data_IF_848122892382
#
_entry.id   IF_848122892382
#
_cell.length_a   1.000
_cell.length_b   1.000
_cell.length_c   1.000
_cell.angle_alpha   90.00
_cell.angle_beta   90.00
_cell.angle_gamma   90.00
#
_symmetry.space_group_name_H-M   'P 1'
#
loop_
_entity.id
_entity.type
_entity.pdbx_description
1 polymer ?
#
# COMPACT_ATOMS: atom_id res chain seq x y z
N UNK A 1 11.45 -1.20 16.02
CA UNK A 1 12.80 -0.63 15.23
C UNK A 1 11.82 -0.57 13.95
N UNK A 2 12.26 0.44 12.82
CA UNK A 2 11.84 0.53 11.64
C UNK A 2 13.08 -0.03 10.28
N UNK A 3 12.38 -1.20 9.79
CA UNK A 3 13.01 -1.24 8.70
C UNK A 3 12.72 0.04 7.57
N UNK A 4 13.60 0.60 6.79
CA UNK A 4 13.55 1.45 5.87
C UNK A 4 13.91 1.10 4.65
N UNK A 5 13.46 0.57 3.74
CA UNK A 5 13.45 0.83 2.03
C UNK A 5 13.30 2.34 1.66
N UNK A 6 14.88 3.22 1.12
CA UNK A 6 14.17 4.06 0.76
C UNK A 6 13.94 4.41 -0.71
N UNK A 7 14.54 3.03 -1.34
CA UNK A 7 14.15 3.63 -2.64
C UNK A 7 14.57 4.65 -3.44
N UNK A 8 13.06 5.16 -4.49
CA UNK A 8 13.25 6.14 -4.87
C UNK A 8 12.11 7.32 -4.31
N UNK A 9 12.32 6.84 -3.00
CA UNK A 9 11.92 7.85 -2.00
C UNK A 9 12.35 9.26 -1.47
N UNK A 10 11.75 10.52 -0.80
CA UNK A 10 12.06 11.62 -0.72
C UNK A 10 13.15 11.04 0.52
N UNK A 11 15.02 11.82 0.68
CA UNK A 11 15.11 11.05 1.87
C UNK A 11 15.01 11.57 3.02
N UNK A 12 14.40 12.84 2.96
CA UNK A 12 13.49 13.53 4.35
C UNK A 12 13.23 12.85 5.25
N UNK A 13 12.58 11.36 4.84
CA UNK A 13 11.80 10.57 5.00
C UNK A 13 12.88 10.28 6.09
N UNK A 14 14.00 9.62 6.40
CA UNK A 14 15.02 9.26 7.54
C UNK A 14 15.18 10.63 8.24
N UNK A 15 15.01 11.40 7.97
CA UNK A 15 15.25 13.04 9.10
C UNK A 15 13.62 12.79 9.54
N UNK A 16 12.47 12.77 9.37
CA UNK A 16 11.71 12.69 10.03
C UNK A 16 11.50 11.71 10.98
N UNK A 17 11.82 10.24 10.52
CA UNK A 17 12.27 8.75 11.86
C UNK A 17 12.79 9.31 12.77
N UNK A 18 13.95 9.58 12.06
CA UNK A 18 14.94 10.25 13.86
C UNK A 18 14.73 11.13 14.18
N UNK A 19 13.56 12.10 13.88
CA UNK A 19 13.38 13.19 14.83
C UNK A 19 12.10 12.97 15.98
N UNK A 20 11.30 11.47 15.42
CA UNK A 20 10.42 10.71 16.61
C UNK A 20 11.61 9.74 17.51
N UNK A 21 12.72 9.53 16.84
CA UNK A 21 13.41 8.78 17.23
C UNK A 21 13.40 7.32 17.92
N UNK A 22 12.68 7.22 16.63
CA UNK A 22 13.03 5.58 16.91
C UNK A 22 13.81 4.70 16.39
N UNK A 23 14.47 3.77 16.36
CA UNK A 23 15.26 2.88 15.95
C UNK A 23 14.82 2.72 14.31
N UNK A 24 15.82 2.71 13.69
CA UNK A 24 15.73 2.74 12.28
C UNK A 24 16.74 1.63 11.84
N UNK A 25 16.50 1.14 10.54
CA UNK A 25 17.88 0.92 9.16
C UNK A 25 17.23 0.74 7.90
N UNK A 26 18.38 1.14 7.43
CA UNK A 26 18.00 1.59 5.84
C UNK A 26 18.53 0.57 5.05
N UNK A 27 17.65 -0.51 4.05
CA UNK A 27 18.04 -1.64 3.36
C UNK A 27 17.80 -1.49 1.96
N UNK A 28 18.28 -1.60 1.05
CA UNK A 28 18.23 -1.57 -0.38
C UNK A 28 18.41 -3.16 -1.39
N UNK A 29 18.61 -2.88 -2.34
CA UNK A 29 18.34 -3.70 -3.46
C UNK A 29 18.72 -5.14 -3.37
N UNK A 30 20.22 -4.79 -2.43
CA UNK A 30 21.06 -5.93 -1.89
C UNK A 30 20.25 -6.60 -0.69
N UNK A 31 19.43 -6.31 -0.11
CA UNK A 31 19.06 -7.01 0.60
C UNK A 31 17.50 -7.70 1.07
N UNK A 32 16.97 -7.86 -0.82
CA UNK A 32 15.76 -8.05 -1.55
C UNK A 32 15.23 -9.59 -1.20
N UNK A 33 16.45 -10.13 -0.98
CA UNK A 33 16.19 -12.08 -1.06
C UNK A 33 16.34 -12.23 0.76
N UNK A 34 16.97 -11.20 1.17
CA UNK A 34 17.14 -11.51 3.15
C UNK A 34 15.00 -11.54 3.45
N UNK A 35 15.65 -12.19 4.60
CA UNK A 35 14.48 -12.30 5.41
C UNK A 35 14.57 -11.15 6.16
N UNK A 36 13.19 -10.98 6.85
CA UNK A 36 13.05 -9.76 7.71
C UNK A 36 13.56 -9.99 8.91
N UNK A 37 13.90 -11.23 9.25
CA UNK A 37 14.29 -11.66 10.85
C UNK A 37 16.20 -11.33 10.66
N UNK A 38 16.58 -11.58 9.37
CA UNK A 38 18.18 -11.46 8.97
C UNK A 38 18.19 -9.56 9.26
N UNK A 39 17.27 -8.92 8.26
CA UNK A 39 17.54 -7.66 8.38
C UNK A 39 17.66 -7.16 9.64
N UNK A 40 16.89 -7.59 10.64
CA UNK A 40 16.58 -7.15 12.39
C UNK A 40 18.00 -7.35 12.81
N UNK A 41 18.86 -8.37 12.39
CA UNK A 41 19.82 -8.89 13.31
C UNK A 41 21.22 -8.13 12.70
N UNK A 42 21.34 -7.67 11.23
CA UNK A 42 22.17 -7.22 10.22
C UNK A 42 21.88 -6.18 9.88
N UNK A 43 22.49 -4.95 10.18
CA UNK A 43 21.73 -3.16 9.26
C UNK A 43 22.65 -3.39 8.24
N UNK A 44 22.52 -2.87 7.29
CA UNK A 44 23.18 -2.56 6.08
C UNK A 44 22.51 -0.95 5.30
N UNK A 45 23.42 -0.81 4.59
CA UNK A 45 22.92 0.81 4.12
C UNK A 45 23.33 0.48 2.95
N UNK A 46 22.49 0.56 1.66
CA UNK A 46 22.14 0.30 0.47
C UNK A 46 21.42 1.06 -0.73
N UNK A 47 21.76 1.17 -1.83
CA UNK A 47 21.06 1.78 -2.92
C UNK A 47 19.54 1.01 -2.94
N UNK A 48 18.18 1.75 -3.13
CA UNK A 48 17.22 0.25 -4.05
C UNK A 48 16.56 1.41 -5.53
N UNK A 49 15.99 0.70 -5.97
CA UNK A 49 15.08 1.17 -6.97
C UNK A 49 13.76 1.10 -6.91
N UNK A 50 13.48 0.39 -6.21
CA UNK A 50 11.38 0.95 -6.13
C UNK A 50 11.24 1.63 -5.19
N UNK A 51 9.50 2.07 -5.23
CA UNK A 51 9.06 3.15 -4.08
C UNK A 51 9.37 2.98 -2.40
N UNK A 52 9.62 3.92 -2.16
CA UNK A 52 9.70 3.53 -0.55
C UNK A 52 8.73 2.46 0.44
N UNK A 53 9.21 1.62 1.17
CA UNK A 53 8.34 0.83 2.07
C UNK A 53 9.10 1.00 3.12
N UNK A 54 8.06 0.71 4.30
CA UNK A 54 8.53 0.75 5.34
C UNK A 54 7.55 -0.54 6.49
N UNK A 55 9.30 -1.18 7.01
CA UNK A 55 8.46 -2.25 8.46
C UNK A 55 8.86 -1.79 9.27
N UNK A 56 7.44 -2.02 10.18
CA UNK A 56 7.55 -1.68 11.12
C UNK A 56 7.54 -3.18 12.61
N UNK A 57 9.14 -3.31 12.99
CA UNK A 57 9.09 -4.55 13.81
C UNK A 57 8.91 -3.83 15.29
N UNK A 58 8.13 -4.33 15.76
CA UNK A 58 6.96 -4.35 17.42
C UNK A 58 7.37 -2.41 17.79
N UNK A 59 6.87 -1.63 17.13
CA UNK A 59 6.34 -0.23 16.69
C UNK A 59 5.13 0.27 16.25
N UNK A 60 4.27 1.02 16.64
CA UNK A 60 3.03 1.68 16.16
C UNK A 60 3.65 2.37 15.38
N UNK A 61 2.48 2.35 14.57
CA UNK A 61 2.39 3.00 12.89
C UNK A 61 1.85 4.52 13.32
N UNK A 62 1.09 4.61 14.43
CA UNK A 62 0.60 5.78 14.85
C UNK A 62 1.89 7.05 14.67
N UNK A 63 2.83 6.52 15.44
CA UNK A 63 3.80 7.49 15.99
C UNK A 63 4.65 8.40 14.57
N UNK A 64 4.79 7.44 13.51
CA UNK A 64 5.10 7.93 12.22
C UNK A 64 4.21 8.89 11.20
N UNK A 65 2.74 8.49 11.43
CA UNK A 65 1.88 8.85 11.17
C UNK A 65 1.89 10.36 11.22
N UNK A 66 1.74 10.87 11.99
CA UNK A 66 2.18 12.19 13.05
C UNK A 66 3.42 12.90 12.37
N UNK A 67 3.81 12.68 12.12
CA UNK A 67 5.50 12.96 12.16
C UNK A 67 5.16 12.96 10.33
N UNK A 68 5.21 12.28 9.19
CA UNK A 68 4.67 12.28 8.38
C UNK A 68 4.23 13.26 8.11
N UNK A 69 2.45 13.36 8.06
CA UNK A 69 1.82 14.35 7.84
C UNK A 69 1.99 16.02 8.11
N UNK A 70 2.80 15.96 9.52
CA UNK A 70 3.80 17.56 9.50
C UNK A 70 4.30 17.58 8.11
N UNK A 71 5.54 16.97 7.89
CA UNK A 71 6.36 17.24 7.12
C UNK A 71 5.86 17.05 5.50
N UNK A 72 4.40 16.47 5.41
CA UNK A 72 3.93 15.98 4.27
C UNK A 72 4.75 15.39 3.12
N UNK A 73 5.06 14.36 3.68
CA UNK A 73 5.81 13.12 3.60
C UNK A 73 4.35 11.77 3.50
N UNK A 74 4.24 11.15 2.30
CA UNK A 74 3.52 9.47 2.15
C UNK A 74 4.17 8.82 2.28
N UNK A 75 3.28 7.91 2.80
CA UNK A 75 4.09 6.34 2.20
C UNK A 75 2.81 5.35 2.51
N UNK A 76 2.59 5.12 1.49
CA UNK A 76 1.45 4.05 1.59
C UNK A 76 1.79 2.67 1.81
N UNK A 77 3.14 2.03 2.02
CA UNK A 77 3.53 1.06 1.76
C UNK A 77 4.37 1.18 2.99
N UNK A 78 3.44 0.30 3.93
CA UNK A 78 4.01 0.22 5.25
C UNK A 78 3.33 -1.60 5.97
N UNK A 79 4.12 -2.09 6.50
CA UNK A 79 4.09 -3.45 6.95
C UNK A 79 3.88 -3.37 8.46
N UNK A 80 3.49 -3.71 9.03
CA UNK A 80 3.39 -4.50 10.75
C UNK A 80 4.22 -5.39 10.91
N UNK A 81 5.11 -6.09 11.75
CA UNK A 81 5.72 -7.32 12.35
C UNK A 81 4.21 -8.20 12.49
N UNK A 82 4.19 -9.10 12.09
CA UNK A 82 3.50 -10.32 12.34
C UNK A 82 4.16 -11.53 12.70
N UNK A 83 3.92 -12.69 13.28
CA UNK A 83 4.52 -13.83 13.93
C UNK A 83 4.78 -14.88 12.07
N UNK A 84 4.18 -14.55 10.80
CA UNK A 84 4.40 -15.17 9.42
C UNK A 84 5.41 -14.19 8.68
N UNK A 85 4.75 -12.91 8.62
CA UNK A 85 5.91 -12.05 7.69
C UNK A 85 7.27 -11.75 7.85
N UNK A 86 7.62 -12.36 9.63
CA UNK A 86 8.73 -12.06 10.12
C UNK A 86 9.85 -13.24 8.90
N UNK A 87 9.48 -13.77 8.48
CA UNK A 87 10.96 -15.34 8.02
C UNK A 87 10.29 -14.78 6.23
N UNK A 88 9.28 -14.17 6.17
CA UNK A 88 8.91 -13.68 4.53
C UNK A 88 10.32 -12.73 4.05
N UNK A 89 11.36 -12.74 2.76
CA UNK A 89 12.17 -11.94 2.26
C UNK A 89 11.60 -10.83 2.18
N UNK A 90 12.63 -9.41 2.10
CA UNK A 90 11.93 -8.29 1.65
C UNK A 90 11.27 -7.94 0.47
N UNK A 91 11.92 -8.62 -0.66
CA UNK A 91 10.77 -8.66 -1.87
C UNK A 91 9.57 -9.21 -1.42
N UNK A 92 8.95 -10.52 -1.13
CA UNK A 92 7.70 -11.01 -1.06
C UNK A 92 6.99 -10.20 -0.49
N UNK A 93 7.55 -9.31 0.99
CA UNK A 93 7.01 -8.78 1.58
C UNK A 93 6.14 -7.29 0.75
N UNK A 94 7.34 -6.74 0.02
CA UNK A 94 6.68 -5.87 -0.59
C UNK A 94 5.64 -6.11 -1.56
N UNK A 95 6.14 -7.31 -2.21
CA UNK A 95 5.45 -7.37 -3.30
C UNK A 95 3.71 -8.05 -3.07
N UNK A 96 3.89 -8.21 -1.73
CA UNK A 96 2.44 -8.21 -0.96
C UNK A 96 1.54 -6.88 -0.92
N UNK A 97 2.35 -6.28 -0.23
CA UNK A 97 2.30 -4.74 0.38
C UNK A 97 1.60 -4.43 -0.84
N UNK A 98 2.64 -4.24 -1.85
CA UNK A 98 2.25 -3.84 -3.15
C UNK A 98 1.11 -4.14 -3.90
N UNK A 99 0.80 -5.20 -3.91
CA UNK A 99 -0.69 -6.14 -4.26
C UNK A 99 -1.83 -5.28 -3.11
N UNK A 100 -1.99 -5.42 -1.83
CA UNK A 100 -2.86 -4.95 -1.16
C UNK A 100 -2.97 -3.50 -1.37
N UNK A 101 -1.86 -3.01 -1.78
CA UNK A 101 -2.23 -1.32 -2.11
C UNK A 101 -2.86 -1.19 -3.26
N UNK A 102 -2.62 -1.58 -4.53
CA UNK A 102 -3.51 -2.08 -5.80
C UNK A 102 -4.68 -1.56 -5.46
N UNK A 103 -5.27 -3.13 -4.86
CA UNK A 103 -6.55 -3.42 -4.55
C UNK A 103 -7.35 -2.37 -3.76
N UNK A 104 -6.39 -1.49 -2.99
CA UNK A 104 -6.91 -0.69 -2.10
C UNK A 104 -7.40 0.46 -3.17
N UNK A 105 -6.18 1.22 -3.63
CA UNK A 105 -6.44 2.03 -4.67
C UNK A 105 -7.71 1.90 -5.62
N UNK A 106 -7.78 0.54 -6.58
CA UNK A 106 -9.33 0.45 -7.22
C UNK A 106 -10.38 0.15 -6.61
N UNK A 107 -10.63 -0.41 -5.51
CA UNK A 107 -11.66 -0.23 -4.49
C UNK A 107 -12.04 1.17 -4.44
N UNK A 108 -11.44 1.82 -4.14
CA UNK A 108 -11.45 3.54 -3.79
C UNK A 108 -11.72 3.81 -4.94
N UNK A 109 -11.30 3.51 -6.21
CA UNK A 109 -11.54 4.66 -7.31
C UNK A 109 -13.29 3.76 -7.83
N UNK A 110 -13.30 2.75 -7.72
CA UNK A 110 -14.35 2.23 -7.73
C UNK A 110 -15.47 2.54 -6.88
N UNK A 111 -15.52 3.08 -5.76
CA UNK A 111 -16.42 3.39 -4.65
C UNK A 111 -16.33 4.89 -4.82
N UNK A 112 -15.83 5.84 -5.46
CA UNK A 112 -15.60 7.29 -5.81
C UNK A 112 -16.65 6.95 -7.43
N UNK A 113 -16.65 6.15 -8.18
CA UNK A 113 -17.43 6.10 -9.14
C UNK A 113 -18.62 5.49 -8.87
N UNK A 114 -19.11 4.85 -8.13
CA UNK A 114 -20.48 4.49 -7.28
C UNK A 114 -21.15 5.01 -6.78
N UNK A 115 -20.61 6.35 -6.18
CA UNK A 115 -20.92 7.40 -5.29
C UNK A 115 -21.48 8.10 -6.63
N UNK A 116 -20.66 8.45 -7.40
CA UNK A 116 -20.94 9.94 -8.44
C UNK A 116 -22.09 8.95 -9.59
N UNK A 117 -23.17 7.88 -9.59
CA UNK A 117 -23.75 7.38 -10.08
C UNK A 117 -25.01 8.17 -11.27
N UNK A 118 -24.85 8.50 -12.39
CA UNK A 118 -26.16 9.13 -13.47
C UNK A 118 -27.30 8.16 -13.13
N UNK A 119 -27.65 8.99 -12.13
CA UNK A 119 -29.21 8.93 -11.57
C UNK A 119 -30.39 8.60 -12.73
N UNK A 120 -30.38 9.56 -13.41
CA UNK A 120 -31.22 9.37 -14.81
C UNK A 120 -31.01 8.34 -15.60
N UNK A 121 -29.16 8.21 -16.26
CA UNK A 121 -29.33 6.80 -16.93
C UNK A 121 -29.35 5.29 -16.23
N UNK A 122 -29.03 5.41 -14.54
CA UNK A 122 -29.15 4.47 -14.06
C UNK A 122 -31.03 3.97 -13.82
N UNK A 123 -31.87 4.74 -14.11
CA UNK A 123 -33.53 4.60 -14.25
C UNK A 123 -33.64 4.32 -15.35
N UNK A 124 -33.02 4.19 -16.54
CA UNK A 124 -33.44 4.12 -17.79
C UNK A 124 -32.63 3.53 -18.73
N UNK A 125 -31.45 2.84 -18.61
CA UNK A 125 -30.64 2.08 -19.12
C UNK A 125 -30.15 0.95 -18.05
N UNK A 126 -30.83 -0.19 -18.93
CA UNK A 126 -30.77 -1.51 -17.95
C UNK A 126 -29.08 -1.73 -18.10
N UNK A 127 -28.79 -1.65 -19.18
CA UNK A 127 -26.92 -2.50 -18.91
C UNK A 127 -26.62 -1.37 -18.37
N UNK A 128 -26.81 -0.46 -18.01
CA UNK A 128 -25.90 0.94 -17.11
C UNK A 128 -26.26 0.49 -15.54
N UNK A 129 -27.35 0.22 -15.38
CA UNK A 129 -27.99 -0.51 -13.94
C UNK A 129 -27.26 -1.36 -13.14
N UNK A 130 -27.12 -2.93 -14.49
CA UNK A 130 -26.70 -3.79 -13.83
C UNK A 130 -25.67 -3.51 -14.02
N UNK A 131 -24.53 -2.81 -14.58
CA UNK A 131 -22.95 -2.74 -14.39
C UNK A 131 -22.79 -1.61 -13.16
N UNK A 132 -23.39 -0.75 -12.75
CA UNK A 132 -23.35 0.26 -11.54
C UNK A 132 -23.97 -1.11 -10.49
N UNK A 133 -24.68 -2.02 -10.50
CA UNK A 133 -25.22 -2.99 -9.23
C UNK A 133 -23.74 -3.75 -8.84
N UNK A 134 -23.37 -4.36 -10.27
CA UNK A 134 -22.08 -5.15 -9.77
C UNK A 134 -20.80 -4.69 -9.45
N UNK A 135 -20.90 -3.04 -9.97
CA UNK A 135 -19.63 -2.47 -9.23
C UNK A 135 -19.78 -1.72 -7.84
N UNK A 136 -20.93 -1.46 -7.54
CA UNK A 136 -21.45 -1.75 -5.80
C UNK A 136 -21.00 -3.04 -4.81
N UNK A 137 -21.56 -4.12 -5.90
CA UNK A 137 -21.21 -5.36 -5.20
C UNK A 137 -19.76 -5.40 -5.14
N UNK A 138 -18.76 -5.06 -5.62
CA UNK A 138 -17.19 -5.48 -6.15
C UNK A 138 -16.66 -4.50 -5.10
N UNK A 139 -17.37 -3.53 -4.54
CA UNK A 139 -16.94 -2.50 -3.44
C UNK A 139 -17.11 -3.58 -2.16
N UNK A 140 -18.22 -3.35 -1.94
CA UNK A 140 -18.60 -4.08 -0.76
C UNK A 140 -17.25 -5.52 -0.33
N UNK A 141 -16.98 -6.29 -1.73
CA UNK A 141 -16.77 -7.27 -1.23
C UNK A 141 -14.99 -7.26 -0.86
N UNK A 142 -14.77 -7.63 0.16
CA UNK A 142 -13.36 -8.16 0.70
C UNK A 142 -12.20 -8.94 -0.16
N UNK A 143 -13.14 -9.98 -0.66
CA UNK A 143 -12.42 -10.82 -1.45
C UNK A 143 -12.35 -10.34 -2.82
N UNK A 144 -12.57 -9.58 -3.50
CA UNK A 144 -12.08 -8.76 -5.15
C UNK A 144 -10.78 -8.91 -4.96
N UNK A 145 -10.41 -9.81 -6.56
CA UNK A 145 -9.16 -9.71 -6.87
C UNK A 145 -9.21 -8.48 -8.24
N UNK A 146 -7.92 -8.60 -7.44
CA UNK A 146 -6.80 -7.21 -8.54
C UNK A 146 -7.79 -6.98 -10.07
N UNK A 147 -7.54 -7.89 -10.50
CA UNK A 147 -8.15 -8.25 -11.76
C UNK A 147 -9.90 -8.15 -12.08
N UNK A 148 -10.78 -8.55 -11.19
CA UNK A 148 -11.85 -8.30 -10.64
C UNK A 148 -12.15 -6.71 -10.88
N UNK A 149 -11.51 -5.31 -9.87
CA UNK A 149 -11.61 -4.57 -9.24
C UNK A 149 -11.12 -3.96 -10.90
N UNK A 150 -9.84 -3.90 -11.57
CA UNK A 150 -9.43 -3.36 -12.60
C UNK A 150 -10.80 -3.60 -13.91
N UNK A 151 -11.25 -4.42 -14.31
CA UNK A 151 -12.14 -4.61 -15.39
C UNK A 151 -13.25 -3.75 -15.33
N UNK A 152 -13.58 -4.18 -13.50
CA UNK A 152 -14.84 -3.11 -13.32
C UNK A 152 -14.59 -1.63 -13.67
N UNK A 153 -13.49 -1.41 -13.23
CA UNK A 153 -13.13 0.01 -12.75
C UNK A 153 -13.20 0.48 -14.95
N UNK A 154 -12.46 0.02 -15.59
CA UNK A 154 -12.55 0.23 -16.74
C UNK A 154 -14.16 0.42 -17.50
N UNK A 155 -14.74 -0.75 -17.16
CA UNK A 155 -16.22 -0.95 -17.52
C UNK A 155 -16.89 0.14 -17.42
N UNK A 156 -17.00 0.66 -16.28
CA UNK A 156 -17.16 2.05 -15.57
C UNK A 156 -16.82 3.12 -16.17
N UNK A 157 -15.58 3.54 -16.33
CA UNK A 157 -15.02 4.79 -17.07
C UNK A 157 -15.61 4.30 -18.53
N UNK A 158 -15.96 3.18 -19.74
CA UNK A 158 -16.76 3.60 -20.89
C UNK A 158 -17.52 3.54 -20.93
N UNK A 159 -18.70 3.60 -19.79
CA UNK A 159 -20.07 3.58 -19.53
C UNK A 159 -20.48 4.95 -20.16
#
# INVERSE_FOLDING_TARGET
MVIVYLGTGDPKLIDSIKKVGMEFHVVGDQELSKTMAELIQHPTTSKGNQPPFLYLYKEDASLLAKAFQQEHIFIDRVAENTEENIQWSLRDLMDEVDLAYEIDTLRTELYIMVQNIDTKRFQTDDDYQHLMRHAIALVEDPHASLEQLDDMVRACQKA
#
